data_IF_609457950756
#
_entry.id   IF_609457950756
#
_cell.length_a   1.000
_cell.length_b   1.000
_cell.length_c   1.000
_cell.angle_alpha   90.00
_cell.angle_beta   90.00
_cell.angle_gamma   90.00
#
_symmetry.space_group_name_H-M   'P 1'
#
loop_
_entity.id
_entity.type
_entity.pdbx_description
1 polymer ?
#
# COMPACT_ATOMS: atom_id res chain seq x y z
N UNK A 1 14.84 -3.29 -27.20
CA UNK A 1 13.96 -2.19 -26.38
C UNK A 1 14.52 -2.46 -25.47
N UNK A 2 15.45 -1.83 -24.42
CA UNK A 2 16.19 -1.36 -23.96
C UNK A 2 15.66 -1.42 -22.70
N UNK A 3 14.84 -2.42 -21.89
CA UNK A 3 14.33 -1.97 -20.54
C UNK A 3 15.42 -1.36 -19.75
N UNK A 4 15.65 -0.40 -19.66
CA UNK A 4 16.16 0.71 -18.67
C UNK A 4 15.82 -0.53 -17.51
N UNK A 5 16.91 -1.13 -16.64
CA UNK A 5 17.24 -1.63 -15.45
C UNK A 5 16.85 -0.51 -14.08
N UNK A 6 15.57 0.56 -14.34
CA UNK A 6 15.68 1.07 -13.17
C UNK A 6 14.81 -0.04 -12.36
N UNK A 7 15.35 -0.07 -10.96
CA UNK A 7 14.88 -0.98 -10.01
C UNK A 7 13.53 -0.97 -10.19
N UNK A 8 12.46 -2.00 -10.48
CA UNK A 8 11.48 -1.57 -9.99
C UNK A 8 10.69 -1.34 -8.74
N UNK A 9 10.22 -0.48 -8.55
CA UNK A 9 10.11 0.34 -7.13
C UNK A 9 8.52 0.05 -7.04
N UNK A 10 8.07 -0.48 -5.65
CA UNK A 10 6.62 -0.80 -5.52
C UNK A 10 6.02 0.29 -4.59
N UNK A 11 4.74 0.93 -5.61
CA UNK A 11 4.26 1.94 -5.31
C UNK A 11 2.77 1.77 -4.71
N UNK A 12 2.30 2.83 -3.86
CA UNK A 12 0.86 2.05 -2.95
C UNK A 12 -0.07 2.83 -3.50
N UNK A 13 -1.21 2.58 -3.75
CA UNK A 13 -2.35 3.40 -4.15
C UNK A 13 -2.24 5.10 -3.69
N UNK A 14 -1.79 5.54 -2.97
CA UNK A 14 -1.74 6.60 -2.70
C UNK A 14 -0.60 7.48 -3.39
N UNK A 15 0.52 7.03 -3.43
CA UNK A 15 1.48 7.69 -4.12
C UNK A 15 1.30 7.34 -5.65
N UNK A 16 0.28 6.47 -5.80
CA UNK A 16 -0.37 5.85 -7.28
C UNK A 16 -1.60 7.56 -7.94
N UNK A 17 -1.83 7.58 -6.74
CA UNK A 17 -3.19 8.66 -6.68
C UNK A 17 -2.39 10.27 -7.34
N UNK A 18 -1.43 10.28 -6.39
CA UNK A 18 -0.44 10.92 -6.16
C UNK A 18 0.43 11.75 -8.21
N UNK A 19 0.69 10.71 -8.34
CA UNK A 19 1.22 10.58 -9.29
C UNK A 19 0.46 10.77 -10.42
N UNK A 20 -1.18 10.70 -10.94
CA UNK A 20 -1.81 10.27 -11.74
C UNK A 20 -2.70 11.84 -11.95
N UNK A 21 -2.80 12.15 -10.49
CA UNK A 21 -3.04 13.48 -10.71
C UNK A 21 -2.17 14.88 -10.62
N UNK A 22 -1.09 14.54 -10.94
CA UNK A 22 0.45 15.48 -11.47
C UNK A 22 0.22 15.06 -12.65
N UNK A 23 0.05 13.88 -13.49
CA UNK A 23 0.12 13.18 -15.08
C UNK A 23 -1.26 14.64 -15.53
N UNK A 24 -1.92 13.94 -15.14
CA UNK A 24 -3.75 15.08 -15.29
C UNK A 24 -3.74 16.60 -15.27
N UNK A 25 -2.61 17.04 -14.66
CA UNK A 25 -2.67 18.42 -14.98
C UNK A 25 -1.95 18.77 -15.77
N UNK A 26 -0.51 18.11 -15.95
CA UNK A 26 0.35 18.37 -17.15
C UNK A 26 -0.47 18.20 -18.42
N UNK A 27 -0.90 17.09 -18.11
CA UNK A 27 -1.39 16.72 -19.93
C UNK A 27 -2.63 17.09 -20.53
N UNK A 28 -3.40 17.77 -21.16
CA UNK A 28 -4.68 17.45 -21.37
C UNK A 28 -5.57 16.71 -21.08
N UNK A 29 -5.22 15.48 -21.13
CA UNK A 29 -6.66 14.26 -20.95
C UNK A 29 -5.17 13.21 -20.45
N UNK A 30 -5.91 12.22 -19.60
CA UNK A 30 -5.71 11.08 -19.06
C UNK A 30 -6.05 9.99 -20.34
N UNK A 31 -5.29 8.90 -20.35
CA UNK A 31 -6.02 7.45 -21.16
C UNK A 31 -7.09 6.90 -20.70
N UNK A 32 -7.79 6.23 -21.05
CA UNK A 32 -9.08 5.62 -20.78
C UNK A 32 -8.92 4.69 -19.25
N UNK A 33 -7.61 4.08 -19.38
CA UNK A 33 -7.24 2.96 -17.91
C UNK A 33 -6.50 4.07 -16.72
N UNK A 34 -5.70 5.08 -17.56
CA UNK A 34 -4.91 5.72 -16.19
C UNK A 34 -6.79 6.87 -15.56
N UNK A 35 -7.56 6.94 -16.48
CA UNK A 35 -8.87 7.95 -15.84
C UNK A 35 -8.99 6.43 -14.70
N UNK A 36 -9.13 5.28 -15.11
CA UNK A 36 -10.26 4.31 -14.53
C UNK A 36 -9.55 4.19 -13.04
N UNK A 37 -8.02 3.86 -13.33
CA UNK A 37 -7.00 3.56 -12.36
C UNK A 37 -6.36 5.03 -11.03
N UNK A 38 -6.91 6.32 -11.69
CA UNK A 38 -7.05 7.24 -10.92
C UNK A 38 -8.46 7.41 -9.88
N UNK A 39 -9.42 7.20 -10.76
CA UNK A 39 -11.03 6.62 -9.93
C UNK A 39 -10.56 5.79 -8.73
N UNK A 40 -10.21 4.80 -9.18
CA UNK A 40 -9.80 3.36 -8.31
C UNK A 40 -8.79 4.02 -7.17
N UNK A 41 -7.84 4.51 -6.86
CA UNK A 41 -6.77 5.16 -6.20
C UNK A 41 -7.47 6.37 -5.60
N UNK A 42 -8.51 7.28 -5.95
CA UNK A 42 -9.12 8.31 -5.29
C UNK A 42 -10.10 7.80 -4.60
N UNK A 43 -11.13 6.89 -5.08
CA UNK A 43 -12.06 6.04 -3.94
C UNK A 43 -11.15 5.14 -2.92
N UNK A 44 -10.13 4.09 -2.88
CA UNK A 44 -9.46 3.18 -1.88
C UNK A 44 -8.07 3.90 -1.38
N UNK A 45 -7.33 4.80 -2.10
CA UNK A 45 -6.55 5.40 -1.26
C UNK A 45 -6.96 6.20 0.22
N UNK A 46 -7.04 5.51 1.29
CA UNK A 46 -7.65 5.87 2.20
C UNK A 46 -6.42 6.96 3.52
N UNK A 47 -5.42 6.67 2.99
CA UNK A 47 -3.99 7.36 3.96
C UNK A 47 -3.88 8.53 2.37
N UNK A 48 -3.05 9.37 3.41
CA UNK A 48 -2.23 10.65 2.46
C UNK A 48 -1.03 9.69 1.81
N UNK A 49 0.25 9.91 1.10
CA UNK A 49 1.04 9.35 0.54
C UNK A 49 2.01 9.20 1.52
N UNK A 50 1.89 10.49 2.63
CA UNK A 50 3.03 10.41 3.46
C UNK A 50 2.57 9.71 4.76
N UNK A 51 1.28 9.65 5.27
CA UNK A 51 0.74 8.60 5.76
C UNK A 51 1.49 6.81 5.64
N UNK A 52 0.86 6.58 4.32
CA UNK A 52 1.23 5.69 3.92
C UNK A 52 2.35 5.00 3.57
N UNK A 53 3.62 5.87 3.77
CA UNK A 53 4.84 6.26 3.41
C UNK A 53 5.21 5.86 5.03
N UNK A 54 5.07 6.29 5.80
CA UNK A 54 5.49 6.61 7.66
C UNK A 54 5.05 4.91 8.58
N UNK A 55 3.44 4.57 7.68
CA UNK A 55 2.85 3.20 7.91
C UNK A 55 3.61 2.06 7.66
N UNK A 56 4.46 2.22 5.85
CA UNK A 56 4.89 0.70 5.74
C UNK A 56 6.51 1.37 6.35
N UNK A 57 7.07 2.50 6.65
CA UNK A 57 8.02 1.94 7.47
C UNK A 57 8.41 1.69 8.45
N UNK A 58 7.00 1.94 9.81
CA UNK A 58 6.72 1.49 10.46
C UNK A 58 6.70 -0.23 10.90
N UNK A 59 5.56 -0.67 9.77
CA UNK A 59 5.57 -2.14 9.78
C UNK A 59 6.84 -2.72 9.51
N UNK A 60 7.90 -2.39 8.43
CA UNK A 60 9.27 -2.74 7.67
C UNK A 60 10.10 -3.01 9.04
N UNK A 61 9.98 -3.02 9.83
CA UNK A 61 10.69 -3.25 11.26
C UNK A 61 9.70 -4.19 11.61
N UNK A 62 8.93 -5.13 11.55
CA UNK A 62 8.73 -6.25 11.89
C UNK A 62 9.51 -6.86 11.45
N UNK A 63 9.88 -8.66 12.10
CA UNK A 63 10.51 -9.29 11.82
C UNK A 63 9.37 -10.07 10.59
N UNK A 64 9.88 -10.58 9.49
CA UNK A 64 8.68 -11.58 8.37
C UNK A 64 8.17 -10.38 7.47
N UNK A 65 8.11 -9.21 7.71
CA UNK A 65 7.36 -8.34 6.65
C UNK A 65 8.32 -7.36 5.77
N UNK A 66 8.33 -8.12 4.33
CA UNK A 66 9.21 -7.97 3.55
C UNK A 66 8.03 -6.56 3.28
N UNK A 67 8.41 -5.75 1.80
CA UNK A 67 8.79 -4.68 1.48
C UNK A 67 6.86 -4.78 1.10
N UNK A 68 7.00 -5.38 0.08
CA UNK A 68 5.62 -6.21 -0.75
C UNK A 68 4.53 -6.31 0.55
N UNK A 69 4.90 -7.23 1.22
CA UNK A 69 4.10 -7.38 2.32
C UNK A 69 3.44 -5.67 3.24
N UNK A 70 4.33 -5.02 3.48
CA UNK A 70 4.17 -3.80 3.84
C UNK A 70 3.09 -2.79 3.59
N UNK A 71 3.65 -2.83 1.85
CA UNK A 71 3.02 -1.84 1.01
C UNK A 71 0.99 -2.51 0.78
N UNK A 72 1.09 -3.38 0.68
CA UNK A 72 -0.38 -4.15 1.09
C UNK A 72 -1.01 -3.89 1.84
N UNK A 73 -0.11 -4.17 3.61
CA UNK A 73 -1.19 -4.27 4.56
C UNK A 73 -1.34 -2.46 4.55
N UNK A 74 -0.70 -1.79 3.90
CA UNK A 74 -0.87 0.08 3.88
C UNK A 74 -2.11 0.08 2.91
N UNK A 75 -1.90 -0.44 1.96
CA UNK A 75 -3.03 0.15 0.78
C UNK A 75 -4.52 -0.95 1.25
N UNK A 76 -4.46 -2.17 2.15
CA UNK A 76 -5.66 -2.72 2.78
C UNK A 76 -6.32 -1.54 3.48
N UNK A 77 -5.30 -2.01 4.89
CA UNK A 77 -5.58 -1.03 6.31
C UNK A 77 -6.34 -2.07 6.85
N UNK A 78 -5.56 -3.09 7.00
CA UNK A 78 -6.69 -4.35 8.00
C UNK A 78 -7.10 -4.51 9.27
N UNK A 79 -8.31 -4.35 9.82
CA UNK A 79 -9.20 -4.24 11.10
C UNK A 79 -9.44 -5.50 11.76
N UNK A 80 -9.23 -6.36 11.39
CA UNK A 80 -9.89 -7.59 11.90
C UNK A 80 -8.37 -8.48 11.78
N UNK A 81 -8.49 -9.54 12.53
CA UNK A 81 -7.06 -10.99 12.59
C UNK A 81 -7.24 -11.38 11.29
N UNK A 82 -8.26 -11.79 10.25
CA UNK A 82 -8.78 -12.08 9.28
C UNK A 82 -8.22 -11.79 8.39
N UNK A 83 -8.37 -10.21 8.14
CA UNK A 83 -7.68 -9.95 7.11
C UNK A 83 -6.20 -9.49 6.61
N UNK A 84 -5.74 -9.61 8.46
CA UNK A 84 -4.62 -10.00 8.02
C UNK A 84 -4.05 -11.23 7.64
N UNK A 85 -4.71 -12.74 8.16
CA UNK A 85 -4.29 -13.92 7.49
C UNK A 85 -4.98 -14.01 6.20
N UNK A 86 -5.77 -13.36 5.30
CA UNK A 86 -6.29 -13.08 4.33
C UNK A 86 -4.97 -12.66 3.39
N UNK A 87 -3.90 -11.47 4.14
CA UNK A 87 -3.20 -10.91 2.83
C UNK A 87 -1.62 -12.28 3.14
N UNK A 88 -2.03 -12.73 4.34
CA UNK A 88 -0.61 -13.82 4.01
C UNK A 88 -1.04 -15.59 3.71
N UNK A 89 -2.31 -15.60 3.41
CA UNK A 89 -2.65 -16.85 2.95
C UNK A 89 -2.13 -17.78 2.19
N UNK A 90 -1.12 -17.01 0.86
CA UNK A 90 -0.70 -17.57 -0.17
C UNK A 90 1.14 -16.96 0.21
N UNK A 91 1.60 -16.65 1.83
CA UNK A 91 2.56 -16.77 2.03
C UNK A 91 3.29 -17.79 2.15
N UNK A 92 4.94 -18.30 2.46
CA UNK A 92 5.43 -19.07 2.62
C UNK A 92 5.28 -18.94 4.46
N UNK A 93 5.03 -17.86 4.76
CA UNK A 93 5.26 -17.51 6.29
C UNK A 93 3.63 -17.28 6.73
N UNK A 94 3.55 -17.80 7.94
CA UNK A 94 1.90 -17.50 8.66
C UNK A 94 2.59 -16.96 10.06
N UNK A 95 2.18 -15.81 9.84
CA UNK A 95 2.10 -14.85 11.52
C UNK A 95 1.21 -15.56 11.99
N UNK A 96 2.11 -15.58 13.65
CA UNK A 96 1.40 -15.99 15.23
C UNK A 96 0.40 -15.11 15.48
N UNK A 97 -0.19 -15.67 16.49
CA UNK A 97 -1.49 -14.62 16.75
C UNK A 97 -0.51 -12.93 17.09
N UNK A 98 0.73 -12.99 18.30
CA UNK A 98 1.07 -11.89 18.58
C UNK A 98 1.76 -11.08 17.29
N UNK A 99 2.09 -11.48 16.06
CA UNK A 99 2.56 -10.87 15.75
C UNK A 99 1.45 -10.13 14.62
N UNK A 100 0.54 -11.17 14.02
CA UNK A 100 -1.32 -10.25 13.81
C UNK A 100 -1.26 -9.44 14.73
N UNK A 101 -1.45 -9.25 16.02
CA UNK A 101 -1.76 -8.28 17.29
C UNK A 101 -0.85 -7.07 16.80
N UNK A 102 0.65 -6.94 16.63
CA UNK A 102 1.41 -6.17 16.22
C UNK A 102 1.24 -5.73 14.75
N UNK A 103 0.87 -6.01 14.23
CA UNK A 103 0.89 -5.47 12.71
C UNK A 103 -0.71 -4.75 13.06
N UNK A 104 -1.98 -5.31 13.36
CA UNK A 104 -3.35 -4.69 14.08
C UNK A 104 -2.91 -3.08 14.32
N UNK A 105 -1.98 -3.33 15.62
CA UNK A 105 -1.82 -2.26 16.70
C UNK A 105 -0.97 -0.96 15.95
N UNK A 106 -0.11 -1.33 15.09
CA UNK A 106 0.91 -0.39 13.69
C UNK A 106 -0.21 0.19 13.08
N UNK A 107 -1.08 -0.64 12.50
CA UNK A 107 -2.20 0.15 11.64
C UNK A 107 -3.24 0.88 12.05
N UNK A 108 -3.99 0.47 12.94
CA UNK A 108 -4.57 1.65 14.19
C UNK A 108 -3.68 2.75 14.51
N UNK A 109 -2.63 2.67 14.94
CA UNK A 109 -2.20 4.03 15.02
C UNK A 109 -2.27 4.69 14.18
N UNK A 110 -2.41 4.34 12.83
CA UNK A 110 -1.69 5.32 11.33
C UNK A 110 -3.25 5.67 11.30
N UNK A 111 -4.18 4.93 11.17
CA UNK A 111 -5.52 4.68 10.29
C UNK A 111 -6.81 5.49 11.57
N UNK A 112 -6.42 6.24 12.75
CA UNK A 112 -7.48 7.24 13.33
C UNK A 112 -7.18 8.42 12.56
N UNK A 113 -8.12 9.27 11.87
CA UNK A 113 -8.87 10.28 12.65
C UNK A 113 -9.91 10.14 13.82
#
# INVERSE_FOLDING_TARGET
MEISTETDKIVSLAEVKNILKKISKERKELLYEQKIALEHAEKFAKLSAKQTKDLITELMKLDHIEEIHAYKIADILPNIEDDVKAIFAKERYTPNDREIKNILEIVKKHSIE
#
